data_IF_357142345258
#
_entry.id   IF_357142345258
#
_cell.length_a   1.000
_cell.length_b   1.000
_cell.length_c   1.000
_cell.angle_alpha   90.00
_cell.angle_beta   90.00
_cell.angle_gamma   90.00
#
_symmetry.space_group_name_H-M   'P 1'
#
loop_
_entity.id
_entity.type
_entity.pdbx_description
1 polymer ?
#
# COMPACT_ATOMS: atom_id res chain seq x y z
N UNK A 1 -4.45 26.45 26.24
CA UNK A 1 -3.83 25.80 24.93
C UNK A 1 -2.04 26.31 25.38
N UNK A 2 -1.79 26.99 26.77
CA UNK A 2 -0.64 26.82 27.43
C UNK A 2 -0.08 25.48 27.99
N UNK A 3 -0.77 24.94 28.66
CA UNK A 3 -0.33 23.16 29.12
C UNK A 3 -0.17 22.02 27.97
N UNK A 4 -0.78 22.16 27.07
CA UNK A 4 -0.84 21.66 25.98
C UNK A 4 0.97 21.52 25.59
N UNK A 5 1.05 22.71 25.38
CA UNK A 5 2.55 23.09 24.75
C UNK A 5 3.66 22.90 25.77
N UNK A 6 3.47 23.14 27.28
CA UNK A 6 3.92 22.94 28.23
C UNK A 6 4.62 21.20 28.22
N UNK A 7 3.38 20.38 28.26
CA UNK A 7 3.50 18.76 27.76
C UNK A 7 3.91 18.16 26.77
N UNK A 8 3.63 19.42 25.38
CA UNK A 8 4.75 18.83 24.81
C UNK A 8 6.09 19.34 24.63
N UNK A 9 6.51 20.29 25.23
CA UNK A 9 7.52 20.96 25.45
C UNK A 9 8.32 19.76 26.42
N UNK A 10 7.66 19.32 27.28
CA UNK A 10 8.33 18.09 28.33
C UNK A 10 8.53 16.56 27.85
N UNK A 11 8.00 16.34 26.53
CA UNK A 11 7.82 14.87 26.18
C UNK A 11 9.09 15.58 25.28
N UNK A 12 9.32 16.32 24.47
CA UNK A 12 9.86 16.36 23.89
C UNK A 12 11.73 16.65 24.20
N UNK A 13 11.61 17.38 25.25
CA UNK A 13 13.00 17.52 25.89
C UNK A 13 13.02 16.48 26.43
N UNK A 14 12.52 15.77 27.46
CA UNK A 14 13.06 14.29 27.65
C UNK A 14 13.34 13.57 26.73
N UNK A 15 12.34 13.47 25.65
CA UNK A 15 12.98 12.62 23.96
C UNK A 15 14.47 13.62 24.05
N UNK A 16 14.44 14.78 23.58
CA UNK A 16 15.84 15.01 23.14
C UNK A 16 17.20 14.64 24.44
N UNK A 17 17.13 14.76 25.95
CA UNK A 17 17.72 14.47 26.66
C UNK A 17 17.92 12.92 26.68
N UNK A 18 17.28 12.42 26.48
CA UNK A 18 17.00 11.22 26.98
C UNK A 18 18.11 10.57 25.86
N UNK A 19 17.82 10.72 24.35
CA UNK A 19 18.67 10.64 23.08
C UNK A 19 20.04 11.29 22.98
N UNK A 20 20.30 12.25 23.88
CA UNK A 20 22.03 12.84 24.27
C UNK A 20 22.42 12.23 25.31
N UNK A 21 21.91 12.03 26.23
CA UNK A 21 22.72 11.05 27.57
C UNK A 21 23.10 9.51 27.15
N UNK A 22 22.27 8.78 26.47
CA UNK A 22 21.95 7.66 26.08
C UNK A 22 23.04 7.33 24.86
N UNK A 23 22.74 7.91 24.21
CA UNK A 23 23.97 8.06 22.84
C UNK A 23 25.69 8.30 23.50
N UNK A 24 25.54 9.33 24.60
CA UNK A 24 26.50 9.71 24.75
C UNK A 24 27.40 8.42 25.68
N UNK A 25 26.55 7.62 26.50
CA UNK A 25 27.15 6.95 27.27
C UNK A 25 27.26 5.95 26.64
N UNK A 26 26.77 4.99 25.93
CA UNK A 26 27.22 4.23 24.71
C UNK A 26 27.93 4.31 23.69
N UNK A 27 28.30 5.52 23.56
CA UNK A 27 29.84 5.76 22.14
C UNK A 27 30.97 5.42 22.88
N UNK A 28 30.95 5.60 24.44
CA UNK A 28 32.03 5.56 25.59
C UNK A 28 32.51 4.05 25.93
N UNK A 29 33.62 3.39 25.79
CA UNK A 29 34.03 2.42 25.97
C UNK A 29 33.64 2.19 27.66
N UNK A 30 34.13 2.98 28.03
CA UNK A 30 33.99 3.27 30.10
C UNK A 30 32.03 3.29 29.95
N UNK A 31 31.59 3.87 29.18
CA UNK A 31 30.45 4.02 29.20
C UNK A 31 29.43 2.11 29.10
N UNK A 32 30.33 1.97 27.88
CA UNK A 32 28.80 0.67 27.47
C UNK A 32 29.94 -0.39 28.87
N UNK A 33 31.29 -0.52 29.40
CA UNK A 33 30.97 -1.57 30.57
C UNK A 33 30.90 -1.02 31.67
N UNK A 34 30.16 0.06 31.94
CA UNK A 34 29.13 0.52 33.19
C UNK A 34 27.64 0.21 33.21
N UNK A 35 27.39 0.30 31.36
CA UNK A 35 26.12 -0.04 31.41
C UNK A 35 26.00 -1.85 31.45
N UNK A 36 26.71 -2.64 30.77
CA UNK A 36 27.25 -4.02 31.14
C UNK A 36 27.30 -4.44 32.85
N UNK A 37 28.12 -3.71 33.87
CA UNK A 37 27.73 -4.27 34.89
C UNK A 37 26.98 -3.52 35.66
N UNK A 38 25.55 -3.19 35.13
CA UNK A 38 24.26 -2.26 35.90
C UNK A 38 23.07 -3.16 35.40
N UNK A 39 22.79 -4.58 36.21
CA UNK A 39 21.28 -5.80 35.65
C UNK A 39 20.25 -4.94 35.03
N UNK A 40 19.93 -3.50 35.66
CA UNK A 40 18.60 -3.07 35.84
C UNK A 40 18.85 -2.02 34.38
N UNK A 41 20.10 -1.92 33.99
CA UNK A 41 20.24 -1.08 31.95
C UNK A 41 19.92 -1.95 31.01
N UNK A 42 20.08 -3.56 31.15
CA UNK A 42 20.02 -4.77 30.29
C UNK A 42 18.65 -4.27 29.58
N UNK A 43 18.67 -4.67 28.56
CA UNK A 43 17.63 -3.96 27.49
C UNK A 43 16.57 -4.94 27.90
N UNK A 44 16.76 -6.60 28.46
CA UNK A 44 15.40 -7.17 28.62
C UNK A 44 14.96 -6.92 30.48
N UNK A 45 15.65 -6.46 31.20
CA UNK A 45 15.16 -6.22 32.31
C UNK A 45 14.19 -4.35 31.99
N UNK A 46 14.82 -3.62 31.56
CA UNK A 46 14.07 -2.75 30.67
C UNK A 46 12.65 -3.04 29.99
N UNK A 47 12.24 -3.91 29.78
CA UNK A 47 11.33 -4.46 28.68
C UNK A 47 10.11 -5.16 29.80
N UNK A 48 11.20 -5.72 30.72
CA UNK A 48 10.04 -6.49 31.47
C UNK A 48 9.59 -5.04 32.92
N UNK A 49 10.11 -4.10 33.23
CA UNK A 49 9.48 -2.90 34.10
C UNK A 49 8.82 -2.09 33.22
N UNK A 50 8.43 -2.20 32.06
CA UNK A 50 7.87 -1.12 30.74
C UNK A 50 6.45 -2.23 30.91
N UNK A 51 6.30 -3.80 31.17
CA UNK A 51 5.22 -4.40 31.03
C UNK A 51 3.98 -4.01 31.41
N UNK A 52 3.77 -3.26 33.35
CA UNK A 52 3.13 -3.27 33.69
C UNK A 52 2.63 -1.96 33.48
N UNK A 53 3.24 -0.73 32.98
CA UNK A 53 3.40 0.59 32.99
C UNK A 53 2.56 0.99 32.20
N UNK A 54 2.08 0.41 30.84
CA UNK A 54 0.74 0.75 30.33
C UNK A 54 -0.63 1.20 31.21
N UNK A 55 -0.55 -0.43 32.10
CA UNK A 55 -1.85 -0.42 32.51
C UNK A 55 -1.84 0.86 33.99
N UNK A 56 -0.55 1.19 34.46
CA UNK A 56 -0.59 2.13 35.08
C UNK A 56 -0.92 3.96 34.63
N UNK A 57 -0.66 3.81 33.29
CA UNK A 57 -1.38 4.92 32.47
C UNK A 57 -2.85 5.41 32.54
N UNK A 58 -3.39 3.49 32.25
CA UNK A 58 -4.77 3.82 32.37
C UNK A 58 -5.06 4.09 33.74
N UNK A 59 -4.87 3.86 34.68
CA UNK A 59 -4.89 4.07 36.05
C UNK A 59 -5.11 5.45 36.49
N UNK A 60 -3.97 6.08 35.92
CA UNK A 60 -3.99 7.68 36.16
C UNK A 60 -5.01 8.08 35.57
N UNK A 61 -5.40 7.68 33.92
CA UNK A 61 -7.04 8.15 33.65
C UNK A 61 -7.62 8.18 33.95
N UNK A 62 -8.01 6.90 34.82
CA UNK A 62 -8.71 6.65 35.62
C UNK A 62 -9.46 7.44 36.87
N UNK A 63 -8.06 7.62 36.92
CA UNK A 63 -8.16 8.91 38.51
C UNK A 63 -8.41 9.85 38.31
N UNK A 64 -8.41 10.61 36.81
CA UNK A 64 -8.94 11.67 36.43
C UNK A 64 -7.43 12.83 36.73
N UNK A 65 -6.54 11.78 36.67
CA UNK A 65 -5.21 12.38 36.79
C UNK A 65 -4.42 12.84 35.15
N UNK A 66 -4.87 13.32 34.30
CA UNK A 66 -4.44 13.32 32.36
C UNK A 66 -3.35 13.52 32.42
N UNK A 67 -2.81 15.06 33.23
CA UNK A 67 -1.33 15.36 32.81
C UNK A 67 -0.20 14.06 33.12
N UNK A 68 -0.31 13.28 34.22
CA UNK A 68 0.48 12.58 34.78
C UNK A 68 0.56 11.36 34.22
N UNK A 69 -1.09 10.77 33.27
CA UNK A 69 -1.26 9.78 32.80
C UNK A 69 -0.46 10.33 31.28
N UNK A 70 -0.36 11.25 30.98
CA UNK A 70 -0.01 11.62 29.51
C UNK A 70 1.61 11.45 29.63
N UNK A 71 1.81 12.27 30.87
CA UNK A 71 3.88 11.88 31.05
C UNK A 71 4.77 10.99 31.63
N UNK A 72 3.68 9.92 32.16
CA UNK A 72 4.22 8.80 32.63
C UNK A 72 4.18 7.89 31.48
N UNK A 73 2.73 8.14 30.79
CA UNK A 73 2.51 7.19 28.95
C UNK A 73 3.77 7.74 28.14
N UNK A 74 4.49 8.53 27.93
CA UNK A 74 5.82 9.02 27.01
C UNK A 74 6.47 9.12 27.82
N UNK A 75 7.04 9.34 28.70
CA UNK A 75 8.04 8.89 29.44
C UNK A 75 8.51 7.05 29.01
N UNK A 76 7.78 6.28 29.61
CA UNK A 76 7.67 4.85 29.35
C UNK A 76 7.76 4.83 27.91
N UNK A 77 7.08 5.13 26.56
CA UNK A 77 7.24 5.01 25.41
C UNK A 77 8.98 5.78 24.80
N UNK A 78 9.48 6.28 25.43
CA UNK A 78 10.65 7.12 25.25
C UNK A 78 11.62 5.82 25.54
N UNK A 79 11.41 5.79 26.80
CA UNK A 79 12.27 4.59 27.24
C UNK A 79 12.10 3.25 26.13
N UNK A 80 11.34 2.87 25.36
CA UNK A 80 11.50 1.77 24.18
C UNK A 80 12.70 2.23 23.35
N UNK A 81 13.45 3.32 22.78
CA UNK A 81 14.15 3.95 22.44
C UNK A 81 15.33 3.80 22.67
N UNK A 82 15.51 3.26 24.08
CA UNK A 82 16.71 3.30 24.61
C UNK A 82 17.41 1.85 24.91
N UNK A 83 16.09 0.90 25.20
CA UNK A 83 16.83 -0.75 25.33
C UNK A 83 17.29 -1.23 24.17
N UNK A 84 16.86 -0.23 22.43
CA UNK A 84 17.29 -0.74 21.24
C UNK A 84 18.43 0.10 20.98
N UNK A 85 18.64 0.99 21.49
CA UNK A 85 19.97 1.32 21.62
C UNK A 85 20.99 0.32 22.33
N UNK A 86 20.94 0.77 23.70
CA UNK A 86 21.73 -0.25 24.55
C UNK A 86 21.99 -1.50 23.82
N UNK A 87 21.03 -2.34 23.46
CA UNK A 87 20.85 -3.55 22.68
C UNK A 87 22.23 -3.79 21.62
N UNK A 88 22.48 -2.84 20.93
CA UNK A 88 22.92 -2.29 19.64
C UNK A 88 24.66 -1.87 20.36
N UNK A 89 24.56 -1.08 20.98
CA UNK A 89 25.99 0.00 21.12
C UNK A 89 26.86 -1.13 22.46
N UNK A 90 26.32 -1.59 23.28
CA UNK A 90 26.91 -2.67 24.11
C UNK A 90 26.81 -3.93 23.70
N UNK A 91 26.28 -4.54 22.66
CA UNK A 91 26.08 -6.32 22.45
C UNK A 91 25.24 -7.04 23.19
N UNK A 92 24.47 -5.84 23.91
CA UNK A 92 23.53 -7.32 24.80
C UNK A 92 22.36 -7.33 23.96
N UNK A 93 22.07 -7.82 22.73
CA UNK A 93 21.53 -8.39 22.32
C UNK A 93 21.07 -9.62 22.60
N UNK A 94 19.79 -10.25 22.75
CA UNK A 94 19.32 -11.46 23.37
C UNK A 94 17.84 -12.34 22.55
N UNK A 95 18.29 -13.64 22.69
CA UNK A 95 16.75 -14.27 21.84
C UNK A 95 16.01 -13.79 22.44
N UNK A 96 15.77 -14.09 23.81
CA UNK A 96 14.86 -13.80 24.60
C UNK A 96 14.21 -12.09 24.40
N UNK A 97 15.13 -11.35 24.25
CA UNK A 97 14.84 -9.85 23.73
C UNK A 97 13.86 -9.38 22.61
N UNK A 98 14.35 -10.32 21.48
CA UNK A 98 14.05 -10.38 20.25
C UNK A 98 12.30 -11.09 20.36
N UNK A 99 11.73 -11.73 20.80
CA UNK A 99 10.42 -11.74 21.96
C UNK A 99 9.63 -11.10 22.55
N UNK A 100 10.32 -10.49 23.66
CA UNK A 100 9.92 -9.92 25.00
C UNK A 100 9.71 -8.08 24.72
N UNK A 101 10.88 -7.45 24.13
CA UNK A 101 10.62 -6.55 23.54
C UNK A 101 9.31 -6.09 22.56
N UNK A 102 8.55 -6.51 21.54
CA UNK A 102 7.70 -6.32 20.75
C UNK A 102 6.76 -6.85 21.80
N UNK A 103 6.81 -7.41 23.20
CA UNK A 103 5.40 -8.29 24.00
C UNK A 103 5.65 -7.01 24.86
N UNK A 104 6.47 -6.54 25.69
CA UNK A 104 6.66 -4.89 25.78
C UNK A 104 5.79 -3.75 25.65
N UNK A 105 5.96 -4.17 24.08
CA UNK A 105 5.27 -2.79 23.91
C UNK A 105 3.73 -2.99 23.35
N UNK A 106 3.34 -4.10 23.26
CA UNK A 106 1.96 -4.40 23.19
C UNK A 106 1.61 -4.73 24.75
N UNK A 107 2.31 -4.45 26.01
CA UNK A 107 1.40 -4.50 26.80
C UNK A 107 1.65 -2.89 27.69
N UNK A 108 2.24 -1.90 26.72
CA UNK A 108 2.11 -0.65 26.97
C UNK A 108 1.46 -0.25 26.18
N UNK A 109 1.13 -0.19 25.10
CA UNK A 109 -0.29 0.72 24.23
C UNK A 109 -1.39 -0.18 24.25
N UNK A 110 -1.65 -1.67 24.60
CA UNK A 110 -2.82 -2.40 24.67
C UNK A 110 -3.75 -1.49 25.69
N UNK A 111 -3.29 -1.73 26.96
CA UNK A 111 -4.25 -1.31 28.08
C UNK A 111 -4.83 0.77 27.87
N UNK A 112 -4.27 1.53 27.26
CA UNK A 112 -4.80 2.36 26.59
C UNK A 112 -5.49 2.47 25.55
N UNK A 113 -5.24 1.38 24.33
CA UNK A 113 -6.66 1.49 23.34
C UNK A 113 -7.81 1.24 24.36
N UNK A 114 -7.71 0.02 24.72
CA UNK A 114 -9.14 -0.52 25.38
C UNK A 114 -9.76 0.22 26.09
N UNK A 115 -8.69 1.22 27.02
CA UNK A 115 -9.22 2.10 27.30
C UNK A 115 -10.31 3.62 26.78
N UNK A 116 -9.46 3.90 25.81
CA UNK A 116 -10.11 4.95 25.35
C UNK A 116 -11.39 4.12 24.37
N UNK A 117 -11.18 2.89 23.71
CA UNK A 117 -12.25 2.08 23.40
C UNK A 117 -13.63 1.99 24.07
N UNK A 118 -13.53 2.01 25.16
CA UNK A 118 -14.13 1.78 26.12
C UNK A 118 -14.79 3.09 26.54
N UNK A 119 -13.91 3.88 26.87
CA UNK A 119 -14.87 5.76 26.77
C UNK A 119 -15.59 6.24 25.35
N UNK A 120 -15.27 5.00 24.51
CA UNK A 120 -16.30 5.88 22.90
C UNK A 120 -15.19 6.64 22.12
N UNK A 121 -13.82 7.11 22.76
CA UNK A 121 -12.87 7.80 21.78
C UNK A 121 -12.45 7.12 20.68
N UNK A 122 -12.22 5.86 20.63
CA UNK A 122 -11.53 5.06 19.68
C UNK A 122 -12.71 4.29 19.43
N UNK A 123 -12.79 3.68 17.84
CA UNK A 123 -14.04 2.80 17.43
C UNK A 123 -13.60 1.64 18.02
N UNK A 124 -14.35 0.51 18.52
CA UNK A 124 -14.37 -0.44 19.32
C UNK A 124 -14.06 -1.44 18.34
N UNK A 125 -14.51 -1.73 17.18
CA UNK A 125 -14.57 -2.52 16.69
C UNK A 125 -13.45 -2.91 15.72
N UNK A 126 -12.44 -1.51 15.47
CA UNK A 126 -11.71 -1.32 15.10
C UNK A 126 -10.50 -2.15 15.98
N UNK A 127 -10.45 -1.05 17.54
CA UNK A 127 -9.47 -1.56 18.74
C UNK A 127 -9.78 -3.26 18.32
N UNK A 128 -10.79 -3.64 18.50
CA UNK A 128 -10.60 -4.87 18.58
C UNK A 128 -9.92 -6.12 18.05
N UNK A 129 -10.13 -5.68 16.14
CA UNK A 129 -9.33 -6.03 15.21
C UNK A 129 -7.80 -6.09 15.25
N UNK A 130 -7.60 -4.28 15.56
CA UNK A 130 -5.72 -4.25 15.67
C UNK A 130 -5.81 -5.25 16.67
N UNK A 131 -5.85 -5.40 18.18
CA UNK A 131 -5.69 -5.91 19.14
C UNK A 131 -5.61 -7.33 19.16
N UNK A 132 -6.98 -8.33 18.77
CA UNK A 132 -6.50 -9.41 17.80
C UNK A 132 -5.61 -9.63 17.01
N UNK A 133 -5.51 -9.15 15.92
CA UNK A 133 -4.12 -9.23 15.14
C UNK A 133 -3.00 -8.92 15.18
N UNK A 134 -2.93 -7.96 16.29
CA UNK A 134 -1.25 -7.96 16.18
C UNK A 134 -0.85 -9.22 17.84
N UNK A 135 -2.03 -9.19 18.59
CA UNK A 135 -1.64 -10.63 19.30
C UNK A 135 -1.74 -11.83 18.90
N UNK A 136 -2.21 -12.27 17.66
CA UNK A 136 -2.01 -13.15 16.76
C UNK A 136 -0.48 -12.81 15.84
N UNK A 137 -0.11 -11.31 15.77
CA UNK A 137 1.41 -11.49 15.08
C UNK A 137 2.20 -11.64 16.53
N UNK A 138 1.87 -11.63 17.55
CA UNK A 138 2.92 -12.14 18.86
C UNK A 138 3.41 -13.23 18.96
N UNK A 139 2.03 -14.02 18.88
CA UNK A 139 1.97 -15.65 18.85
C UNK A 139 2.62 -16.26 18.02
N UNK A 140 2.32 -16.07 16.53
CA UNK A 140 3.06 -16.23 15.65
C UNK A 140 4.74 -16.39 15.57
N UNK A 141 5.03 -15.48 16.66
CA UNK A 141 6.76 -15.53 16.71
C UNK A 141 7.44 -16.60 17.29
N UNK A 142 6.61 -17.68 18.48
CA UNK A 142 6.52 -18.56 18.83
C UNK A 142 6.87 -19.94 18.01
N UNK A 143 6.53 -19.58 16.91
CA UNK A 143 7.03 -21.16 15.58
C UNK A 143 7.48 -20.47 14.69
N UNK A 144 7.59 -19.38 14.82
CA UNK A 144 8.31 -18.63 12.80
C UNK A 144 9.75 -18.37 13.42
N UNK A 145 10.42 -18.96 12.50
CA UNK A 145 11.64 -17.92 12.12
C UNK A 145 12.21 -16.81 12.48
N UNK A 146 11.39 -16.00 11.81
CA UNK A 146 11.68 -14.71 11.57
C UNK A 146 11.07 -13.81 13.09
N UNK A 147 11.84 -13.87 14.31
CA UNK A 147 11.65 -12.98 15.57
C UNK A 147 11.71 -11.72 15.70
N UNK A 148 12.28 -11.01 14.83
CA UNK A 148 12.67 -9.95 14.69
C UNK A 148 11.10 -8.93 14.43
N UNK A 149 11.32 -7.81 14.78
CA UNK A 149 10.24 -6.50 14.24
C UNK A 149 10.47 -6.56 12.76
N UNK A 150 9.97 -7.06 12.09
CA UNK A 150 9.75 -5.81 10.33
C UNK A 150 9.64 -4.10 10.45
N UNK A 151 9.20 -3.89 9.00
CA UNK A 151 9.52 -2.40 8.88
C UNK A 151 7.42 -2.41 9.70
N UNK A 152 6.94 -2.97 8.58
CA UNK A 152 5.81 -2.81 9.17
C UNK A 152 4.71 -2.73 10.37
N UNK A 153 5.90 -3.53 11.36
CA UNK A 153 5.66 -3.96 12.80
C UNK A 153 5.87 -2.72 13.04
N UNK A 154 7.17 -1.85 13.07
CA UNK A 154 7.87 -0.91 12.93
C UNK A 154 6.87 0.35 13.37
N UNK A 155 6.63 0.53 12.54
CA UNK A 155 5.71 1.63 11.76
C UNK A 155 4.25 1.68 12.80
N UNK A 156 3.86 0.61 12.67
CA UNK A 156 2.46 0.33 13.01
C UNK A 156 2.62 0.58 14.95
N UNK A 157 3.84 0.53 15.49
CA UNK A 157 3.85 0.85 16.82
C UNK A 157 3.66 2.31 16.64
N UNK A 158 5.05 2.70 15.97
CA UNK A 158 5.18 4.32 16.13
C UNK A 158 3.71 4.76 15.59
N UNK A 159 3.02 4.61 14.98
CA UNK A 159 1.02 5.10 14.56
C UNK A 159 0.60 4.79 15.61
N UNK A 160 0.21 3.86 16.55
CA UNK A 160 -0.38 3.20 17.37
C UNK A 160 0.18 4.51 19.07
N UNK A 161 1.64 4.58 18.50
CA UNK A 161 2.37 5.26 20.15
C UNK A 161 1.39 7.21 19.85
N UNK A 162 2.13 7.34 18.62
CA UNK A 162 1.54 8.80 18.36
C UNK A 162 -0.15 9.02 18.14
N UNK A 163 -0.43 7.94 17.67
CA UNK A 163 -2.44 7.92 17.61
C UNK A 163 -3.14 7.95 19.44
N UNK A 164 -2.27 7.50 19.86
CA UNK A 164 -2.47 7.56 21.71
C UNK A 164 -1.79 8.71 22.44
N UNK A 165 -0.85 9.17 21.86
CA UNK A 165 -0.59 10.50 22.41
C UNK A 165 -1.43 12.29 21.44
N UNK A 166 -1.98 11.83 20.78
CA UNK A 166 -2.59 13.04 20.25
C UNK A 166 -4.23 12.81 20.47
N UNK A 167 -4.79 11.49 20.48
CA UNK A 167 -5.86 11.49 21.79
C UNK A 167 -6.02 11.58 23.32
N UNK A 168 -4.82 11.53 23.90
CA UNK A 168 -4.87 11.93 25.18
C UNK A 168 -4.44 13.70 25.64
N UNK A 169 -4.14 14.09 24.63
CA UNK A 169 -3.65 15.51 23.79
C UNK A 169 -5.37 16.30 23.74
N UNK A 170 -6.21 15.48 22.97
CA UNK A 170 -7.21 15.91 22.18
C UNK A 170 -8.30 15.78 23.32
N UNK A 171 -8.36 14.87 24.62
CA UNK A 171 -9.14 14.72 25.61
C UNK A 171 -8.97 16.17 26.25
N UNK A 172 -7.59 16.59 26.83
CA UNK A 172 -7.31 17.84 27.25
C UNK A 172 -7.81 19.28 26.71
N UNK A 173 -7.74 19.18 25.32
CA UNK A 173 -8.13 20.26 24.85
C UNK A 173 -8.35 20.04 23.26
N UNK A 174 -9.18 20.28 22.69
CA UNK A 174 -9.54 19.86 21.48
C UNK A 174 -8.79 20.16 20.15
N UNK A 175 -8.42 19.17 19.56
CA UNK A 175 -6.99 19.93 18.49
C UNK A 175 -8.21 19.77 16.59
N UNK A 176 -8.26 20.74 16.34
CA UNK A 176 -9.00 21.13 15.11
C UNK A 176 -8.87 20.16 14.31
N UNK A 177 -7.61 19.36 13.85
CA UNK A 177 -7.89 18.33 12.94
C UNK A 177 -8.35 16.79 13.26
N UNK A 178 -8.47 16.45 14.44
CA UNK A 178 -8.75 15.16 14.73
C UNK A 178 -10.55 14.94 15.18
N UNK A 179 -10.31 14.94 13.86
CA UNK A 179 -12.14 14.53 13.92
C UNK A 179 -12.53 13.13 13.60
N UNK A 180 -13.40 12.27 14.20
CA UNK A 180 -13.38 10.81 14.89
C UNK A 180 -13.22 10.48 12.89
N UNK A 181 -13.50 10.57 12.06
CA UNK A 181 -13.28 9.81 10.74
C UNK A 181 -11.90 9.98 10.75
N UNK A 182 -11.02 10.96 10.83
CA UNK A 182 -9.41 10.77 10.86
C UNK A 182 -9.25 9.56 11.87
N UNK A 183 -9.43 9.76 13.32
CA UNK A 183 -9.56 8.65 14.46
C UNK A 183 -9.37 7.63 13.70
N UNK A 184 -10.79 7.66 13.29
CA UNK A 184 -10.91 5.91 12.84
C UNK A 184 -9.68 5.76 11.67
N UNK A 185 -9.60 6.54 10.92
CA UNK A 185 -8.64 6.32 9.31
C UNK A 185 -7.42 5.58 9.99
N UNK A 186 -7.07 6.59 11.20
CA UNK A 186 -5.79 6.38 11.99
C UNK A 186 -5.68 4.79 12.48
N UNK A 187 -6.51 4.45 13.13
CA UNK A 187 -7.36 3.21 13.79
C UNK A 187 -7.22 2.22 13.02
N UNK A 188 -7.69 2.30 12.04
CA UNK A 188 -7.80 1.17 10.79
C UNK A 188 -6.32 0.99 9.95
N UNK A 189 -5.62 1.95 10.20
CA UNK A 189 -4.18 2.34 9.36
C UNK A 189 -3.26 1.06 10.16
N UNK A 190 -3.37 1.37 11.51
CA UNK A 190 -2.66 0.69 12.65
C UNK A 190 -3.15 -1.03 12.47
N UNK A 191 -4.34 -1.36 12.49
CA UNK A 191 -5.09 -2.29 12.15
C UNK A 191 -4.33 -3.11 10.54
N UNK A 192 -4.20 -2.52 9.79
CA UNK A 192 -3.76 -2.71 8.68
C UNK A 192 -1.94 -3.02 9.11
N UNK A 193 -1.09 -2.42 9.42
CA UNK A 193 -0.15 -2.24 9.39
C UNK A 193 0.53 -3.81 10.70
N UNK A 194 -0.55 -4.25 11.78
CA UNK A 194 -0.46 -4.94 11.94
C UNK A 194 -0.49 -6.20 11.08
N UNK A 195 -1.76 -6.20 10.73
CA UNK A 195 -1.99 -7.13 9.82
C UNK A 195 -0.98 -7.78 8.59
N UNK A 196 -0.24 -6.33 8.07
CA UNK A 196 1.06 -6.55 6.88
C UNK A 196 2.10 -6.88 7.80
N UNK A 197 2.23 -6.88 9.00
CA UNK A 197 3.72 -7.33 9.85
C UNK A 197 3.27 -8.87 10.59
N UNK A 198 2.13 -9.34 10.76
CA UNK A 198 1.53 -10.36 11.08
C UNK A 198 2.02 -11.34 10.07
N UNK A 199 1.27 -11.01 8.56
CA UNK A 199 1.40 -11.60 7.11
C UNK A 199 3.33 -11.92 6.74
N UNK A 200 3.53 -10.89 6.72
CA UNK A 200 5.29 -10.96 6.53
C UNK A 200 5.93 -11.92 7.15
N UNK A 201 5.81 -12.41 8.51
CA UNK A 201 6.28 -13.48 9.50
C UNK A 201 5.74 -14.75 8.64
N UNK A 202 4.89 -14.86 9.17
CA UNK A 202 4.20 -16.15 8.36
C UNK A 202 3.89 -16.92 6.92
N UNK A 203 3.90 -15.60 6.03
CA UNK A 203 3.76 -16.00 4.99
C UNK A 203 5.31 -15.82 4.33
N UNK A 204 5.20 -17.29 3.76
CA UNK A 204 6.70 -17.06 2.62
C UNK A 204 6.89 -15.80 1.51
N UNK A 205 8.25 -15.40 1.47
CA UNK A 205 8.53 -14.21 0.69
C UNK A 205 8.28 -14.39 -0.69
N UNK A 206 8.13 -15.73 -1.03
CA UNK A 206 8.16 -16.21 -2.48
C UNK A 206 6.18 -16.27 -2.79
N UNK A 207 5.28 -16.20 -1.70
CA UNK A 207 3.74 -15.71 -2.01
C UNK A 207 3.59 -14.53 -2.09
N UNK A 208 4.54 -13.52 -1.50
CA UNK A 208 4.30 -12.01 -2.02
C UNK A 208 3.16 -11.73 -2.99
N UNK A 209 3.82 -11.88 -4.25
CA UNK A 209 3.30 -11.96 -5.35
C UNK A 209 1.88 -11.83 -5.58
N UNK A 210 1.59 -13.29 -5.34
CA UNK A 210 0.33 -14.04 -5.53
C UNK A 210 -0.64 -13.58 -4.78
N UNK A 211 -0.32 -13.33 -3.27
CA UNK A 211 -1.27 -12.62 -2.40
C UNK A 211 -1.67 -11.42 -3.21
N UNK A 212 -0.95 -10.46 -3.42
CA UNK A 212 -1.32 -9.30 -4.55
C UNK A 212 -1.91 -9.60 -5.33
N UNK A 213 -1.40 -10.38 -6.47
CA UNK A 213 -2.46 -11.27 -7.34
C UNK A 213 -3.69 -11.44 -7.09
N UNK A 214 -4.13 -11.99 -5.58
CA UNK A 214 -5.57 -12.49 -5.34
C UNK A 214 -6.25 -11.54 -4.97
N UNK A 215 -5.60 -10.15 -4.64
CA UNK A 215 -6.11 -9.18 -4.16
C UNK A 215 -6.38 -8.35 -5.23
N UNK A 216 -6.32 -8.55 -6.39
CA UNK A 216 -6.68 -7.78 -7.53
C UNK A 216 -7.21 -8.48 -7.93
N UNK A 217 -7.70 -9.75 -8.21
CA UNK A 217 -8.66 -11.10 -8.47
C UNK A 217 -9.91 -10.58 -7.27
N UNK A 218 -10.00 -10.28 -6.15
CA UNK A 218 -10.75 -10.18 -4.91
C UNK A 218 -11.53 -8.87 -5.30
N UNK A 219 -11.19 -7.71 -5.53
CA UNK A 219 -11.26 -6.26 -6.03
C UNK A 219 -11.65 -6.27 -7.35
N UNK A 220 -11.62 -7.50 -8.56
CA UNK A 220 -12.32 -7.65 -10.02
C UNK A 220 -13.68 -8.27 -9.18
N UNK A 221 -14.02 -9.62 -8.61
CA UNK A 221 -15.02 -10.05 -8.09
C UNK A 221 -15.89 -8.82 -7.12
N UNK A 222 -15.50 -7.95 -6.26
CA UNK A 222 -16.21 -7.16 -5.53
C UNK A 222 -17.02 -6.20 -6.77
N UNK A 223 -16.18 -5.44 -7.40
CA UNK A 223 -16.75 -4.87 -8.69
C UNK A 223 -17.73 -5.36 -9.65
N UNK A 224 -17.52 -6.16 -10.09
CA UNK A 224 -18.25 -7.04 -10.71
C UNK A 224 -19.74 -7.06 -9.95
N UNK A 225 -19.84 -7.66 -8.50
CA UNK A 225 -20.76 -7.24 -7.26
C UNK A 225 -21.42 -5.93 -7.32
N UNK A 226 -20.62 -4.58 -7.40
CA UNK A 226 -20.94 -3.30 -7.22
C UNK A 226 -21.98 -2.71 -8.35
N UNK A 227 -21.23 -4.01 -10.03
CA UNK A 227 -22.04 -2.91 -10.86
C UNK A 227 -23.39 -3.78 -10.80
N UNK A 228 -23.74 -4.65 -10.70
CA UNK A 228 -24.56 -5.60 -10.17
C UNK A 228 -26.20 -5.05 -9.28
N UNK A 229 -25.77 -4.50 -8.16
CA UNK A 229 -26.20 -3.60 -7.23
C UNK A 229 -26.15 -2.04 -7.47
N UNK A 230 -25.89 -1.96 -8.84
CA UNK A 230 -26.57 -0.46 -9.21
C UNK A 230 -25.22 0.85 -8.71
N UNK A 231 -24.20 0.47 -8.92
CA UNK A 231 -22.92 1.25 -8.09
C UNK A 231 -21.83 1.27 -9.08
N UNK A 232 -22.05 1.75 -10.44
CA UNK A 232 -20.77 1.46 -11.29
C UNK A 232 -19.40 2.19 -11.21
N UNK A 233 -19.86 3.42 -10.27
CA UNK A 233 -18.72 4.37 -9.74
C UNK A 233 -17.88 3.66 -9.04
N UNK A 234 -18.45 3.03 -7.65
CA UNK A 234 -17.86 2.19 -6.44
C UNK A 234 -16.76 0.77 -7.40
N UNK A 235 -17.32 0.45 -8.42
CA UNK A 235 -16.98 -1.08 -9.31
C UNK A 235 -15.76 -0.47 -10.08
N UNK A 236 -15.72 1.30 -10.59
CA UNK A 236 -14.76 1.54 -11.24
C UNK A 236 -13.14 2.29 -10.37
N UNK A 237 -13.66 2.12 -8.94
CA UNK A 237 -12.99 2.45 -8.08
C UNK A 237 -12.11 1.23 -7.43
N UNK A 238 -12.97 -0.35 -7.03
CA UNK A 238 -12.34 -1.15 -7.15
C UNK A 238 -11.30 -1.56 -8.08
N UNK A 239 -11.89 -1.74 -9.70
CA UNK A 239 -10.20 -1.60 -10.42
C UNK A 239 -9.16 -0.59 -10.87
N UNK A 240 -9.57 0.30 -10.36
CA UNK A 240 -8.44 1.34 -9.83
C UNK A 240 -7.16 0.62 -8.65
N UNK A 241 -8.46 0.05 -7.58
CA UNK A 241 -7.42 -0.69 -6.66
C UNK A 241 -7.08 -1.15 -7.15
N UNK A 242 -7.67 -2.15 -7.94
CA UNK A 242 -6.87 -3.72 -7.90
C UNK A 242 -5.58 -3.88 -9.10
N UNK A 243 -5.53 -2.27 -9.48
CA UNK A 243 -4.28 -1.67 -10.82
C UNK A 243 -2.94 -1.24 -10.04
N UNK A 244 -3.30 -1.11 -8.95
CA UNK A 244 -1.98 -0.92 -7.46
C UNK A 244 -1.89 -2.15 -7.14
N UNK A 245 -2.56 -3.46 -7.30
CA UNK A 245 -2.22 -4.61 -6.28
C UNK A 245 -1.10 -5.11 -7.82
N UNK A 246 -1.54 -5.40 -9.20
CA UNK A 246 -0.92 -5.71 -10.37
C UNK A 246 0.17 -5.01 -10.11
N UNK A 247 0.44 -3.79 -10.15
CA UNK A 247 1.83 -3.17 -10.07
C UNK A 247 2.88 -3.52 -9.24
N UNK A 248 1.89 -3.51 -7.88
CA UNK A 248 2.70 -4.09 -7.16
C UNK A 248 3.09 -5.63 -6.88
N UNK A 249 2.52 -6.47 -7.70
CA UNK A 249 2.78 -8.24 -7.27
C UNK A 249 3.75 -8.01 -8.21
N UNK A 250 4.09 -7.47 -9.34
CA UNK A 250 4.77 -7.70 -10.45
C UNK A 250 6.55 -7.52 -10.10
N UNK A 251 6.20 -6.12 -8.73
CA UNK A 251 7.60 -5.85 -8.23
C UNK A 251 8.14 -6.83 -7.15
N UNK A 252 7.32 -7.23 -6.26
CA UNK A 252 7.64 -8.14 -5.28
C UNK A 252 7.52 -9.75 -5.81
N UNK A 253 6.93 -9.96 -7.64
CA UNK A 253 8.03 -10.78 -7.65
C UNK A 253 9.35 -11.41 -8.51
N UNK A 254 9.30 -9.90 -8.85
CA UNK A 254 11.12 -10.12 -8.93
C UNK A 254 12.01 -9.02 -7.89
N UNK A 255 11.21 -8.90 -6.68
CA UNK A 255 12.55 -8.68 -5.77
C UNK A 255 12.55 -9.87 -4.88
N UNK A 256 11.35 -10.81 -4.70
CA UNK A 256 11.18 -12.15 -3.79
C UNK A 256 10.94 -13.28 -4.55
N UNK A 257 11.03 -13.43 -5.60
CA UNK A 257 10.87 -14.43 -6.48
C UNK A 257 8.89 -14.14 -6.58
N UNK A 258 8.44 -15.44 -7.48
CA UNK A 258 7.74 -15.96 -7.99
C UNK A 258 7.12 -17.27 -7.22
N UNK A 259 5.85 -17.96 -7.65
CA UNK A 259 6.01 -19.55 -7.38
C UNK A 259 5.53 -19.51 -8.85
N UNK A 260 5.23 -21.39 -9.39
CA UNK A 260 5.59 -21.55 -10.92
C UNK A 260 4.65 -21.12 -11.61
N UNK A 261 3.48 -20.83 -10.91
CA UNK A 261 2.41 -20.31 -11.94
C UNK A 261 1.54 -19.33 -11.47
N UNK A 262 2.30 -18.60 -10.81
CA UNK A 262 2.25 -16.64 -10.54
C UNK A 262 1.96 -16.39 -11.75
N UNK A 263 2.63 -16.34 -12.80
CA UNK A 263 2.18 -15.47 -13.59
C UNK A 263 0.80 -16.00 -14.66
N UNK A 264 0.45 -17.61 -14.73
CA UNK A 264 -0.54 -17.66 -15.03
C UNK A 264 -1.87 -16.79 -14.00
N UNK A 265 -1.89 -17.16 -13.03
CA UNK A 265 -2.62 -16.36 -12.05
C UNK A 265 -2.50 -15.01 -11.85
N UNK A 266 -1.73 -14.49 -12.45
CA UNK A 266 -1.68 -12.80 -12.59
C UNK A 266 -2.84 -12.87 -14.10
N UNK A 267 -2.53 -13.77 -14.84
CA UNK A 267 -3.33 -13.18 -15.77
C UNK A 267 -4.53 -13.43 -16.36
N UNK A 268 -4.56 -14.72 -14.71
CA UNK A 268 -6.17 -14.78 -14.61
C UNK A 268 -7.15 -13.39 -13.51
N UNK A 269 -5.98 -12.75 -12.96
CA UNK A 269 -6.93 -11.74 -12.24
C UNK A 269 -6.65 -10.52 -13.10
N UNK A 270 -5.93 -10.37 -13.96
CA UNK A 270 -6.07 -9.27 -15.24
C UNK A 270 -6.80 -9.37 -16.09
N UNK A 271 -7.42 -10.87 -16.82
CA UNK A 271 -8.38 -10.99 -17.65
C UNK A 271 -9.97 -10.68 -16.78
N UNK A 272 -10.18 -10.98 -15.24
CA UNK A 272 -11.16 -10.83 -14.42
C UNK A 272 -11.21 -9.30 -14.33
N UNK A 273 -10.21 -8.29 -13.39
CA UNK A 273 -10.22 -7.11 -13.40
C UNK A 273 -10.43 -6.23 -14.37
N UNK A 274 -9.52 -6.13 -15.23
CA UNK A 274 -9.36 -5.58 -16.71
C UNK A 274 -10.37 -5.45 -17.57
N UNK A 275 -10.42 -7.17 -18.00
CA UNK A 275 -11.02 -7.79 -18.63
C UNK A 275 -12.56 -7.46 -18.62
N UNK A 276 -13.15 -8.74 -17.36
CA UNK A 276 -14.53 -9.06 -17.52
C UNK A 276 -15.39 -7.76 -16.45
N UNK A 277 -14.60 -7.42 -15.86
CA UNK A 277 -15.87 -6.31 -15.25
C UNK A 277 -15.66 -5.15 -15.78
N UNK A 278 -14.56 -4.71 -16.98
CA UNK A 278 -14.84 -3.06 -17.52
C UNK A 278 -15.77 -3.86 -18.75
N UNK A 279 -15.61 -5.00 -19.61
CA UNK A 279 -16.98 -5.25 -20.07
C UNK A 279 -18.03 -5.51 -19.26
N UNK A 280 -18.51 -6.21 -18.32
CA UNK A 280 -19.67 -5.72 -18.00
C UNK A 280 -19.77 -4.06 -17.31
N UNK A 281 -19.23 -3.31 -16.72
CA UNK A 281 -19.37 -2.07 -16.86
C UNK A 281 -19.94 -1.24 -18.11
N UNK A 282 -19.57 -2.00 -19.00
CA UNK A 282 -19.51 -1.19 -20.79
C UNK A 282 -21.02 -1.68 -21.01
N UNK A 283 -21.15 -2.80 -21.19
CA UNK A 283 -22.73 -3.40 -21.27
C UNK A 283 -23.80 -2.62 -20.24
N UNK A 284 -23.36 -2.87 -18.97
CA UNK A 284 -24.45 -2.22 -17.74
C UNK A 284 -24.89 -0.30 -18.21
N UNK A 285 -23.92 0.61 -18.72
CA UNK A 285 -24.50 1.89 -19.33
C UNK A 285 -24.43 2.04 -19.85
N UNK A 286 -23.85 1.08 -21.46
CA UNK A 286 -24.92 1.45 -22.89
C UNK A 286 -25.88 0.34 -23.40
N UNK A 287 -26.10 -0.15 -22.46
CA UNK A 287 -27.33 -0.94 -22.19
C UNK A 287 -28.68 -0.18 -22.08
N UNK A 288 -28.53 0.98 -20.94
CA UNK A 288 -29.44 2.10 -20.81
C UNK A 288 -28.75 2.92 -21.93
N UNK A 289 -27.93 3.90 -22.24
CA UNK A 289 -27.83 4.96 -23.04
C UNK A 289 -28.26 4.32 -25.09
N UNK A 290 -28.08 3.26 -25.36
CA UNK A 290 -28.28 3.06 -26.87
C UNK A 290 -29.01 1.39 -26.77
N UNK A 291 -28.30 0.70 -26.91
CA UNK A 291 -29.32 -0.23 -26.49
C UNK A 291 -28.74 -2.14 -26.16
N UNK A 292 -29.24 -2.40 -25.47
CA UNK A 292 -28.61 -3.68 -25.06
C UNK A 292 -27.81 -4.61 -25.89
N UNK A 293 -28.29 -4.91 -27.45
CA UNK A 293 -27.05 -5.08 -27.93
C UNK A 293 -26.63 -4.98 -28.80
N UNK A 294 -26.12 -3.65 -28.71
CA UNK A 294 -24.69 -2.87 -28.84
C UNK A 294 -24.00 -2.99 -27.52
N UNK A 295 -24.61 -2.16 -26.47
CA UNK A 295 -23.82 -2.62 -25.24
C UNK A 295 -22.97 -4.10 -25.13
N UNK A 296 -23.81 -5.28 -25.32
CA UNK A 296 -23.38 -6.47 -25.42
C UNK A 296 -22.20 -6.84 -26.37
N UNK A 297 -22.26 -6.38 -27.92
CA UNK A 297 -21.39 -6.74 -29.14
C UNK A 297 -19.90 -5.76 -28.43
N UNK A 298 -20.18 -4.48 -27.81
CA UNK A 298 -18.86 -3.85 -27.38
C UNK A 298 -18.13 -4.64 -26.23
N UNK A 299 -18.83 -4.97 -25.09
CA UNK A 299 -18.61 -5.49 -23.77
C UNK A 299 -17.81 -6.87 -24.52
N UNK A 300 -18.31 -7.61 -25.71
CA UNK A 300 -17.31 -8.90 -25.94
C UNK A 300 -16.50 -8.41 -27.08
N UNK A 301 -16.19 -7.32 -27.41
CA UNK A 301 -15.11 -7.12 -28.54
C UNK A 301 -14.46 -6.30 -27.39
N UNK A 302 -14.16 -5.84 -26.34
CA UNK A 302 -13.45 -5.71 -25.60
C UNK A 302 -12.86 -6.42 -24.70
N UNK A 303 -13.58 -7.42 -24.23
CA UNK A 303 -13.12 -8.90 -23.51
C UNK A 303 -12.07 -9.41 -24.22
N UNK A 304 -12.57 -9.53 -25.36
CA UNK A 304 -11.27 -10.79 -26.92
C UNK A 304 -10.23 -10.24 -27.43
N UNK A 305 -10.33 -8.77 -27.26
CA UNK A 305 -9.31 -7.83 -27.22
C UNK A 305 -8.02 -7.85 -26.15
N UNK A 306 -8.46 -7.57 -24.90
CA UNK A 306 -7.64 -7.98 -23.51
C UNK A 306 -7.47 -9.30 -23.54
N UNK A 307 -7.88 -10.51 -23.56
CA UNK A 307 -7.63 -11.67 -23.71
C UNK A 307 -6.46 -12.02 -24.68
N UNK A 308 -6.96 -11.56 -26.02
CA UNK A 308 -5.49 -11.44 -26.82
C UNK A 308 -4.48 -10.93 -26.66
N UNK A 309 -4.62 -9.93 -26.03
CA UNK A 309 -3.69 -8.62 -25.42
C UNK A 309 -2.61 -9.47 -24.37
N UNK A 310 -3.71 -10.48 -23.26
CA UNK A 310 -2.96 -11.00 -22.39
C UNK A 310 -1.88 -12.32 -23.18
N UNK A 311 -2.91 -12.97 -24.04
CA UNK A 311 -1.97 -14.15 -24.72
C UNK A 311 -0.61 -13.81 -25.27
N UNK A 312 -0.53 -12.75 -26.15
CA UNK A 312 0.67 -12.04 -26.66
C UNK A 312 1.34 -11.97 -25.62
N UNK A 313 0.85 -11.16 -24.74
CA UNK A 313 1.94 -11.11 -23.47
C UNK A 313 3.04 -11.80 -23.00
N UNK A 314 2.22 -13.81 -23.06
CA UNK A 314 2.41 -14.63 -22.58
C UNK A 314 3.94 -15.11 -23.92
N UNK A 315 3.25 -15.16 -24.96
CA UNK A 315 3.61 -15.93 -26.32
C UNK A 315 4.42 -14.69 -27.51
N UNK A 316 5.04 -13.35 -26.92
CA UNK A 316 5.71 -12.73 -27.82
C UNK A 316 5.70 -12.90 -29.35
N UNK A 317 6.09 -12.30 -30.29
CA UNK A 317 6.23 -12.97 -31.53
C UNK A 317 8.00 -12.42 -31.96
N UNK A 318 7.96 -11.65 -30.77
CA UNK A 318 9.80 -11.19 -31.11
C UNK A 318 10.18 -10.78 -29.95
N UNK A 319 11.50 -11.04 -29.81
CA UNK A 319 11.72 -10.18 -28.49
C UNK A 319 11.84 -8.82 -28.85
N UNK A 320 11.21 -8.42 -27.30
CA UNK A 320 11.65 -6.80 -26.90
C UNK A 320 12.53 -6.59 -25.63
N UNK A 321 12.92 -5.46 -25.90
CA UNK A 321 13.79 -4.66 -24.70
C UNK A 321 12.92 -4.68 -23.37
N UNK A 322 14.10 -4.69 -22.37
CA UNK A 322 13.39 -5.25 -21.17
C UNK A 322 12.31 -3.86 -20.37
N UNK A 323 11.17 -4.14 -20.24
CA UNK A 323 10.60 -2.88 -20.30
C UNK A 323 9.79 -2.24 -21.31
N UNK A 324 9.77 -2.66 -22.09
CA UNK A 324 8.67 -2.16 -23.32
C UNK A 324 7.54 -3.13 -23.67
N UNK A 325 6.76 -3.65 -24.21
CA UNK A 325 5.81 -3.99 -24.39
C UNK A 325 5.06 -4.06 -25.55
N UNK A 326 4.16 -4.51 -26.46
CA UNK A 326 3.15 -4.39 -27.47
C UNK A 326 2.10 -3.99 -27.31
N UNK A 327 1.80 -2.87 -27.47
CA UNK A 327 -0.26 -2.57 -27.15
C UNK A 327 -0.29 -1.67 -25.93
N UNK A 328 -1.20 -1.03 -25.80
CA UNK A 328 -1.22 -0.68 -24.70
C UNK A 328 -1.69 -1.80 -23.29
N UNK A 329 -1.35 -1.85 -22.19
CA UNK A 329 -1.35 -2.62 -21.01
C UNK A 329 -2.90 -2.68 -20.87
N UNK A 330 -3.11 -3.37 -20.27
CA UNK A 330 -4.66 -4.00 -19.59
C UNK A 330 -5.01 -2.73 -18.96
N UNK A 331 -4.56 -2.43 -17.52
CA UNK A 331 -4.61 -1.83 -16.69
C UNK A 331 -5.01 -0.42 -16.95
N UNK A 332 -4.45 0.10 -17.63
CA UNK A 332 -4.26 1.51 -18.58
C UNK A 332 -5.46 1.18 -19.74
N UNK A 333 -5.58 0.38 -20.85
CA UNK A 333 -7.03 -0.28 -21.10
C UNK A 333 -8.35 0.19 -20.42
N UNK A 334 -8.34 -0.45 -19.39
CA UNK A 334 -9.28 -0.68 -18.39
C UNK A 334 -9.56 0.89 -17.84
N UNK A 335 -8.35 1.79 -17.20
CA UNK A 335 -8.50 2.92 -16.97
C UNK A 335 -9.47 3.35 -17.96
N UNK A 336 -8.52 4.07 -19.51
CA UNK A 336 -9.52 4.73 -20.32
C UNK A 336 -10.78 4.51 -21.04
N UNK A 337 -11.21 3.00 -20.64
CA UNK A 337 -12.03 2.33 -21.03
C UNK A 337 -13.40 2.69 -20.01
N UNK A 338 -12.97 2.56 -18.86
CA UNK A 338 -13.58 2.52 -17.85
C UNK A 338 -14.59 3.63 -17.99
N UNK A 339 -13.72 4.84 -17.80
CA UNK A 339 -13.59 6.31 -17.09
C UNK A 339 -14.19 6.72 -18.78
N UNK A 340 -14.04 6.46 -19.24
CA UNK A 340 -14.75 6.76 -20.88
C UNK A 340 -15.92 6.67 -21.25
N UNK A 341 -16.54 5.34 -20.67
CA UNK A 341 -17.89 5.11 -20.16
C UNK A 341 -18.59 5.85 -19.33
N UNK A 342 -18.06 6.10 -17.74
CA UNK A 342 -18.64 6.51 -17.09
C UNK A 342 -19.17 7.99 -17.20
N UNK A 343 -18.15 8.79 -17.61
CA UNK A 343 -17.98 10.34 -18.38
C UNK A 343 -19.02 10.47 -19.48
N UNK A 344 -19.38 10.00 -20.07
CA UNK A 344 -19.53 10.31 -21.45
C UNK A 344 -20.97 9.53 -21.80
N UNK A 345 -21.10 7.99 -21.35
CA UNK A 345 -22.68 7.28 -21.77
C UNK A 345 -23.81 8.07 -21.89
N UNK A 346 -24.04 8.78 -20.74
CA UNK A 346 -25.32 9.28 -20.55
C UNK A 346 -25.67 10.53 -21.62
N UNK A 347 -24.30 10.93 -22.33
CA UNK A 347 -24.63 12.24 -22.45
C UNK A 347 -24.30 12.50 -24.19
N UNK A 348 -23.47 11.46 -24.49
CA UNK A 348 -22.17 11.52 -26.16
C UNK A 348 -22.16 9.68 -25.75
N UNK A 349 -23.09 8.86 -25.75
CA UNK A 349 -22.92 7.39 -25.52
C UNK A 349 -21.97 6.52 -26.90
N UNK A 350 -22.46 7.72 -28.59
CA UNK A 350 -21.51 7.12 -29.36
C UNK A 350 -20.14 7.86 -28.92
N UNK A 351 -19.68 8.41 -28.44
CA UNK A 351 -18.14 8.79 -28.42
C UNK A 351 -17.52 8.01 -27.28
N UNK A 352 -18.42 7.71 -26.16
CA UNK A 352 -17.90 6.92 -25.12
C UNK A 352 -17.82 5.54 -25.73
N UNK A 353 -18.57 4.90 -26.90
CA UNK A 353 -18.29 3.38 -27.65
C UNK A 353 -17.13 3.69 -28.79
N UNK A 354 -17.06 5.08 -29.43
CA UNK A 354 -15.83 4.97 -30.24
C UNK A 354 -14.54 5.02 -29.32
N UNK A 355 -14.69 5.74 -28.30
CA UNK A 355 -13.24 5.59 -27.21
C UNK A 355 -13.19 4.35 -26.65
N UNK A 356 -14.25 3.42 -26.12
CA UNK A 356 -13.91 1.89 -26.39
C UNK A 356 -13.09 0.94 -27.06
N UNK A 357 -13.92 1.20 -28.52
CA UNK A 357 -13.44 0.89 -29.60
C UNK A 357 -11.86 1.44 -29.87
N UNK A 358 -11.29 2.15 -29.97
CA UNK A 358 -10.01 2.83 -29.93
C UNK A 358 -9.23 2.46 -28.65
N UNK A 359 -9.57 2.41 -27.81
CA UNK A 359 -9.02 1.45 -26.91
C UNK A 359 -8.89 0.25 -26.50
N UNK A 360 -9.65 -0.73 -27.33
CA UNK A 360 -9.60 -2.02 -27.84
C UNK A 360 -8.42 -2.45 -29.10
N UNK A 361 -8.53 -0.77 -29.68
CA UNK A 361 -7.76 -1.49 -31.05
C UNK A 361 -5.78 -1.18 -30.29
N UNK A 362 -5.73 -0.14 -29.11
CA UNK A 362 -4.71 0.35 -28.88
C UNK A 362 -4.38 -0.59 -28.15
N UNK A 363 -4.96 -1.55 -27.31
CA UNK A 363 -4.43 -2.74 -26.77
C UNK A 363 -3.97 -4.08 -27.91
N UNK A 364 -4.47 -3.91 -29.13
CA UNK A 364 -4.13 -5.34 -29.89
C UNK A 364 -2.90 -5.03 -31.10
N UNK A 365 -2.62 -3.53 -31.13
CA UNK A 365 -1.85 -2.86 -32.05
C UNK A 365 -0.51 -3.21 -31.44
N UNK A 366 0.68 -3.12 -32.87
CA UNK A 366 1.91 -3.68 -32.56
C UNK A 366 2.71 -2.32 -32.08
N UNK A 367 1.90 -1.28 -31.67
CA UNK A 367 2.79 -0.06 -31.20
C UNK A 367 3.51 -0.50 -29.73
N UNK A 368 5.21 0.14 -29.92
CA UNK A 368 5.61 -0.06 -28.85
C UNK A 368 5.03 0.64 -27.39
N UNK A 369 4.89 0.67 -26.42
CA UNK A 369 4.76 1.24 -24.92
C UNK A 369 5.38 0.78 -23.86
N UNK A 370 6.23 1.99 -22.92
CA UNK A 370 6.90 1.79 -22.16
C UNK A 370 5.88 1.43 -20.66
N UNK A 371 6.49 0.30 -19.82
CA UNK A 371 6.46 -0.17 -19.24
C UNK A 371 6.13 1.25 -17.61
N UNK A 372 5.01 1.09 -17.18
CA UNK A 372 4.85 2.10 -15.85
C UNK A 372 5.97 1.91 -14.77
N UNK A 373 5.32 0.52 -14.31
CA UNK A 373 6.15 0.20 -13.24
C UNK A 373 7.70 0.41 -13.08
N UNK A 374 7.88 -0.19 -14.48
CA UNK A 374 9.67 -0.58 -14.74
C UNK A 374 10.69 0.81 -15.08
N UNK A 375 9.85 1.77 -15.85
CA UNK A 375 10.94 2.68 -16.46
C UNK A 375 10.39 3.92 -15.59
N UNK A 376 9.20 4.18 -15.01
CA UNK A 376 8.42 5.81 -14.90
C UNK A 376 8.69 5.31 -13.79
N UNK A 377 8.37 4.25 -12.66
CA UNK A 377 7.97 4.94 -11.54
C UNK A 377 9.29 4.53 -10.69
N UNK A 378 10.57 3.56 -11.18
CA UNK A 378 11.72 3.38 -10.29
C UNK A 378 12.46 5.10 -10.38
N UNK A 379 12.41 6.09 -11.66
CA UNK A 379 12.60 7.31 -11.74
C UNK A 379 12.21 8.52 -10.79
N UNK A 380 10.88 8.36 -9.74
CA UNK A 380 10.63 9.07 -8.70
C UNK A 380 11.36 8.96 -7.76
N UNK A 381 11.67 10.14 -6.77
CA UNK A 381 12.69 9.96 -5.38
C UNK A 381 11.51 9.19 -4.32
N UNK A 382 11.99 8.90 -3.77
CA UNK A 382 11.22 8.26 -2.59
C UNK A 382 10.66 8.44 -1.73
N UNK A 383 10.43 9.94 -1.21
CA UNK A 383 9.46 11.14 -0.79
C UNK A 383 8.58 11.48 -1.56
N UNK A 384 8.70 11.61 -3.37
CA UNK A 384 7.46 11.84 -3.78
C UNK A 384 6.75 10.37 -4.12
N UNK A 385 7.59 9.39 -4.36
CA UNK A 385 6.63 8.17 -4.12
C UNK A 385 5.41 7.87 -3.20
N UNK A 386 6.05 8.32 -1.88
CA UNK A 386 5.41 8.16 -0.52
C UNK A 386 4.22 9.36 -0.50
N UNK A 387 4.58 10.85 -1.49
CA UNK A 387 3.62 11.26 -0.95
C UNK A 387 2.88 11.52 -2.00
N UNK A 388 3.11 11.11 -2.97
CA UNK A 388 2.10 10.52 -4.18
C UNK A 388 1.19 9.37 -3.77
N UNK A 389 1.38 8.40 -3.12
CA UNK A 389 0.76 7.02 -2.76
C UNK A 389 -0.54 7.41 -1.73
N UNK A 390 -0.02 8.85 -0.61
CA UNK A 390 -0.75 8.83 0.47
C UNK A 390 -1.89 9.83 -0.39
N UNK A 391 -0.99 10.81 -1.17
CA UNK A 391 -2.70 11.67 -1.57
C UNK A 391 -3.08 10.86 -2.38
N UNK A 392 -2.63 9.82 -3.28
CA UNK A 392 -3.78 9.03 -3.75
C UNK A 392 -5.08 8.13 -2.99
N UNK A 393 -4.40 7.43 -1.75
CA UNK A 393 -5.13 7.12 -0.98
C UNK A 393 -6.39 7.76 -0.40
N UNK A 394 -5.62 8.95 0.08
CA UNK A 394 -6.63 10.16 0.58
C UNK A 394 -7.63 10.32 -1.08
N UNK A 395 -7.75 10.87 -2.07
CA UNK A 395 -8.13 10.94 -3.08
C UNK A 395 -9.01 9.62 -3.30
N UNK A 396 -8.99 8.36 -3.43
CA UNK A 396 -9.73 7.06 -3.58
C UNK A 396 -10.53 7.04 -2.41
N UNK A 397 -10.30 7.57 -1.13
CA UNK A 397 -11.13 6.87 -0.20
C UNK A 397 -12.21 8.20 0.15
N UNK A 398 -11.81 9.44 -0.59
CA UNK A 398 -12.77 10.25 -0.72
C UNK A 398 -13.68 10.27 -1.58
N UNK A 399 -13.31 9.77 -2.86
CA UNK A 399 -14.04 9.31 -3.94
C UNK A 399 -15.11 8.05 -3.82
N UNK A 400 -14.97 7.55 -2.81
CA UNK A 400 -15.35 6.19 -1.76
C UNK A 400 -16.85 6.82 -1.05
N UNK A 401 -16.20 7.79 -0.23
CA UNK A 401 -16.66 8.53 0.91
C UNK A 401 -17.84 9.50 0.18
N UNK A 402 -17.59 10.17 -0.38
CA UNK A 402 -18.42 11.66 -1.11
C UNK A 402 -18.82 11.45 -2.48
N UNK A 403 -20.18 11.23 -3.07
CA UNK A 403 -20.56 11.55 -4.61
C UNK A 403 -19.67 12.71 -4.81
N UNK A 404 -19.72 13.80 -4.56
CA UNK A 404 -19.41 14.97 -4.94
C UNK A 404 -17.91 14.56 -5.89
N UNK A 405 -17.07 13.66 -4.91
CA UNK A 405 -15.47 13.68 -5.61
C UNK A 405 -15.80 12.88 -7.29
N UNK A 406 -16.91 12.02 -7.15
CA UNK A 406 -17.39 11.03 -8.49
C UNK A 406 -16.64 11.34 -9.91
N UNK A 407 -16.93 12.97 -10.11
CA UNK A 407 -16.53 13.69 -11.40
C UNK A 407 -14.83 13.67 -11.60
N UNK A 408 -14.22 14.24 -10.22
CA UNK A 408 -13.30 14.32 -10.46
C UNK A 408 -12.10 13.21 -10.85
N UNK A 409 -12.82 12.01 -9.72
CA UNK A 409 -11.86 10.66 -9.75
C UNK A 409 -12.42 10.34 -11.41
N UNK A 410 -13.36 10.09 -11.98
CA UNK A 410 -12.95 9.73 -13.57
C UNK A 410 -12.39 10.60 -14.67
N UNK A 411 -12.78 11.80 -13.58
CA UNK A 411 -11.73 13.00 -14.85
C UNK A 411 -10.43 12.86 -14.76
N UNK A 412 -9.74 12.12 -13.21
CA UNK A 412 -8.51 11.63 -13.09
C UNK A 412 -8.03 11.22 -14.22
N UNK A 413 -8.99 9.37 -14.10
CA UNK A 413 -8.75 8.39 -14.60
C UNK A 413 -8.19 8.72 -15.84
N UNK A 414 -8.95 9.46 -16.47
CA UNK A 414 -9.64 9.44 -17.84
C UNK A 414 -8.31 10.23 -18.69
N UNK A 415 -7.86 11.76 -18.00
CA UNK A 415 -6.75 12.14 -18.02
C UNK A 415 -5.73 11.41 -18.29
N UNK A 416 -5.32 10.82 -17.16
CA UNK A 416 -4.25 10.12 -16.80
C UNK A 416 -4.01 8.96 -18.06
N UNK A 417 -4.87 7.83 -17.88
CA UNK A 417 -5.13 7.02 -19.37
C UNK A 417 -4.63 7.52 -20.71
N UNK A 418 -5.64 8.91 -21.01
CA UNK A 418 -5.56 9.43 -22.10
C UNK A 418 -3.88 9.58 -22.53
N UNK A 419 -3.24 10.60 -21.52
CA UNK A 419 -2.25 11.04 -21.24
C UNK A 419 -0.90 9.58 -21.57
N UNK A 420 -1.21 8.65 -20.87
CA UNK A 420 -0.09 7.17 -21.20
C UNK A 420 -0.80 6.95 -22.50
N UNK A 421 -1.97 6.94 -23.20
CA UNK A 421 -1.86 6.51 -24.28
C UNK A 421 -1.70 6.95 -25.40
N UNK A 422 -0.90 8.26 -25.44
CA UNK A 422 -0.18 9.42 -26.33
C UNK A 422 1.21 9.32 -25.99
N UNK A 423 1.67 9.86 -24.53
CA UNK A 423 2.60 9.52 -24.34
C UNK A 423 3.74 8.41 -23.51
N UNK A 424 2.75 7.29 -23.44
CA UNK A 424 3.53 6.22 -22.77
C UNK A 424 3.72 5.24 -24.36
N UNK A 425 3.99 5.87 -25.52
CA UNK A 425 4.74 5.15 -26.81
C UNK A 425 6.28 5.36 -26.92
N UNK A 426 6.79 4.51 -27.16
CA UNK A 426 8.27 4.55 -27.41
C UNK A 426 8.37 4.67 -29.07
N UNK A 427 8.87 6.23 -28.79
CA UNK A 427 9.24 6.24 -30.61
C UNK A 427 10.82 5.80 -30.91
N UNK A 428 11.54 5.47 -29.99
CA UNK A 428 12.83 5.00 -30.02
C UNK A 428 13.43 3.63 -31.23
N UNK A 429 13.16 4.42 -32.31
CA UNK A 429 13.65 2.99 -33.11
C UNK A 429 15.04 2.33 -32.48
N UNK A 430 15.10 1.17 -32.05
CA UNK A 430 16.26 0.29 -31.82
C UNK A 430 16.89 -0.52 -33.26
N UNK A 431 18.14 -0.27 -33.49
CA UNK A 431 18.60 -0.42 -34.60
C UNK A 431 18.57 -1.82 -35.39
N UNK A 432 17.55 -2.61 -35.22
CA UNK A 432 17.58 -4.01 -35.48
C UNK A 432 16.01 -4.17 -36.18
N UNK A 433 15.43 -3.24 -37.01
CA UNK A 433 14.73 -3.80 -37.94
C UNK A 433 15.96 -4.76 -39.42
N UNK A 434 16.29 -6.04 -39.69
CA UNK A 434 17.20 -6.12 -41.34
C UNK A 434 16.02 -5.64 -42.03
N UNK A 435 16.31 -4.11 -42.70
CA UNK A 435 16.51 -3.96 -44.27
C UNK A 435 17.00 -4.81 -44.79
N UNK A 436 16.37 -5.38 -45.51
CA UNK A 436 16.44 -5.85 -46.82
C UNK A 436 17.42 -5.10 -47.24
N UNK A 437 18.67 -5.59 -47.68
CA UNK A 437 19.65 -5.91 -48.32
C UNK A 437 19.34 -6.29 -50.02
N UNK A 438 19.19 -5.71 -50.30
CA UNK A 438 19.15 -5.88 -52.13
C UNK A 438 20.52 -5.57 -52.35
N UNK A 439 21.25 -6.68 -52.34
CA UNK A 439 22.75 -6.72 -53.10
C UNK A 439 22.59 -7.51 -54.04
N UNK A 440 22.03 -6.59 -55.56
CA UNK A 440 22.07 -7.10 -56.89
C UNK A 440 22.96 -5.81 -57.18
N UNK A 441 23.75 -6.15 -58.11
CA UNK A 441 25.11 -5.43 -59.08
C UNK A 441 26.51 -4.92 -58.08
N UNK A 442 27.34 -5.33 -58.53
CA UNK A 442 27.96 -5.39 -59.96
C UNK A 442 28.82 -7.02 -59.72
N UNK A 443 29.21 -7.95 -60.69
CA UNK A 443 30.72 -8.61 -60.80
C UNK A 443 30.85 -7.18 -61.82
N UNK A 444 32.46 -7.10 -62.14
CA UNK A 444 33.17 -7.46 -62.92
C UNK A 444 34.58 -8.23 -62.98
N UNK A 445 34.84 -9.23 -63.91
CA UNK A 445 35.63 -9.63 -64.83
C UNK A 445 37.28 -9.81 -64.10
N UNK A 446 37.76 -10.75 -64.53
CA UNK A 446 38.59 -11.53 -64.93
C UNK A 446 40.01 -11.35 -64.85
N UNK A 447 40.96 -12.82 -64.18
CA UNK A 447 42.17 -13.22 -64.86
C UNK A 447 42.92 -12.23 -64.79
N UNK A 448 44.41 -12.99 -64.92
CA UNK A 448 44.65 -14.72 -65.01
C UNK A 448 45.03 -15.24 -63.51
#
# INVERSE_FOLDING_TARGET
>A
MVTVWIIFLCVIGALVFERLTVGAVTRHPKGREWVRSHKVFHPNSISLIRIPMGAVSVAFWWAGWEILAILWFSAWMITDLTDGTIARNCDLATETGKWLDPLSDKCMYFPPLIYFAARGVLPEMWVGVLVVTDSIGQLSRLFTHKKAANYFGKAKTALITTLLSLIALNQMQQLWFMSPRFIGLLTVSCGLLAFLSFYCKVVPDVWYANSLTLANFLCGLAAAWNIQSNHPLRAFILVFVGQFFDLFDGRMARKFGSTRHGPVFDDIADGTTFGLVIAFLIFHELAASLSAFQGAVLAAVYVLCVCYRLYRFLNPPSPLPRGIFRGMPSPAGAMLAGASILLFSDRLPLLAAGLVLVTSGLMVCSIRYRHFGQRIWPGLPNTMKLLVLILLLIFVSMSFADKNYAGSFMLFCFTVAATYAIYGIDYRRTPEDPEEKDDRAEEPVGTP
#
